data_IF_139267818574
#
_entry.id   IF_139267818574
#
_cell.length_a   1.000
_cell.length_b   1.000
_cell.length_c   1.000
_cell.angle_alpha   90.00
_cell.angle_beta   90.00
_cell.angle_gamma   90.00
#
_symmetry.space_group_name_H-M   'P 1'
#
loop_
_entity.id
_entity.type
_entity.pdbx_description
1 polymer ?
#
# COMPACT_ATOMS: atom_id res chain seq x y z
N UNK A 1 -3.07 12.95 -18.74
CA UNK A 1 -4.56 13.45 -18.81
C UNK A 1 -5.45 13.18 -19.25
N UNK A 2 -5.29 12.47 -20.27
CA UNK A 2 -6.25 11.34 -20.98
C UNK A 2 -6.74 10.44 -19.92
N UNK A 3 -8.36 10.23 -19.35
CA UNK A 3 -8.20 9.03 -18.12
C UNK A 3 -8.38 7.70 -18.86
N UNK A 4 -8.42 7.58 -19.89
CA UNK A 4 -8.58 6.09 -20.42
C UNK A 4 -7.18 5.57 -20.26
N UNK A 5 -6.17 6.70 -20.42
CA UNK A 5 -4.61 5.97 -20.31
C UNK A 5 -4.02 5.92 -19.10
N UNK A 6 -4.79 6.63 -18.19
CA UNK A 6 -3.85 6.89 -16.66
C UNK A 6 -5.13 5.44 -16.24
N UNK A 7 -6.27 4.94 -16.47
CA UNK A 7 -6.92 3.91 -16.31
C UNK A 7 -6.16 2.75 -16.89
N UNK A 8 -5.41 3.04 -17.97
CA UNK A 8 -4.81 1.70 -18.16
C UNK A 8 -3.54 1.25 -17.96
N UNK A 9 -2.71 2.47 -17.20
CA UNK A 9 -1.82 2.39 -16.17
C UNK A 9 -1.91 1.97 -14.89
N UNK A 10 -3.13 2.72 -14.40
CA UNK A 10 -3.13 2.21 -12.88
C UNK A 10 -3.65 0.24 -13.17
N UNK A 11 -4.35 -0.03 -14.01
CA UNK A 11 -4.44 -2.27 -14.41
C UNK A 11 -3.11 -2.36 -14.97
N UNK A 12 -2.31 -1.87 -15.31
CA UNK A 12 -0.70 -2.17 -15.93
C UNK A 12 -0.26 -2.51 -14.49
N UNK A 13 0.31 -1.31 -13.87
CA UNK A 13 0.71 -1.32 -12.38
C UNK A 13 0.49 -2.38 -11.33
N UNK A 14 -0.79 -1.83 -11.18
CA UNK A 14 -1.59 -3.20 -10.81
C UNK A 14 -1.29 -4.72 -10.64
N UNK A 15 -1.56 -5.72 -11.56
CA UNK A 15 -0.87 -6.44 -12.66
C UNK A 15 0.87 -7.26 -12.37
N UNK A 16 1.24 -5.49 -12.45
CA UNK A 16 2.95 -5.75 -12.47
C UNK A 16 3.52 -6.10 -10.76
N UNK A 17 2.52 -5.44 -10.27
CA UNK A 17 2.38 -5.35 -8.61
C UNK A 17 2.20 -6.72 -8.40
N UNK A 18 1.45 -7.54 -8.36
CA UNK A 18 0.85 -8.70 -7.78
C UNK A 18 1.33 -10.23 -8.81
N UNK A 19 1.89 -9.67 -9.54
CA UNK A 19 3.25 -10.67 -10.13
C UNK A 19 3.77 -10.52 -9.52
N UNK A 20 4.67 -9.52 -8.82
CA UNK A 20 5.85 -9.32 -8.14
C UNK A 20 6.05 -9.74 -6.95
N UNK A 21 4.76 -9.42 -6.38
CA UNK A 21 4.46 -10.47 -5.07
C UNK A 21 4.47 -11.73 -5.62
N UNK A 22 3.89 -12.55 -6.15
CA UNK A 22 3.44 -13.83 -6.79
C UNK A 22 4.84 -14.67 -6.82
N UNK A 23 6.04 -14.23 -7.56
CA UNK A 23 6.94 -14.61 -7.47
C UNK A 23 8.37 -14.44 -6.31
N UNK A 24 7.52 -14.18 -4.75
CA UNK A 24 8.12 -13.52 -3.75
C UNK A 24 8.84 -12.51 -3.96
N UNK A 25 8.76 -11.62 -4.66
CA UNK A 25 9.34 -9.88 -5.00
C UNK A 25 8.37 -8.92 -3.95
N UNK A 26 8.93 -8.00 -4.20
CA UNK A 26 8.30 -6.75 -3.53
C UNK A 26 7.56 -5.64 -4.30
N UNK A 27 5.94 -4.92 -4.14
CA UNK A 27 5.62 -3.98 -4.89
C UNK A 27 6.35 -2.85 -4.98
N UNK A 28 7.50 -2.86 -4.07
CA UNK A 28 8.09 -1.89 -4.20
C UNK A 28 9.19 -1.52 -4.43
N UNK A 29 10.45 -0.91 -4.90
CA UNK A 29 12.09 -0.89 -4.86
C UNK A 29 12.37 0.22 -3.96
N UNK A 30 12.18 1.03 -4.55
CA UNK A 30 12.90 2.51 -3.75
C UNK A 30 11.69 3.61 -2.95
N UNK A 31 11.08 3.71 -3.87
CA UNK A 31 9.99 5.24 -3.30
C UNK A 31 8.47 4.57 -2.12
N UNK A 32 8.91 3.28 -1.34
CA UNK A 32 7.75 3.00 -0.41
C UNK A 32 6.40 2.84 -0.94
N UNK A 33 5.87 2.61 0.07
CA UNK A 33 3.84 2.36 -0.10
C UNK A 33 3.05 3.56 -0.35
N UNK A 34 2.56 4.81 -0.17
CA UNK A 34 2.55 5.76 -0.14
C UNK A 34 0.85 5.12 -0.37
N UNK A 35 0.37 6.42 -0.79
CA UNK A 35 -1.20 5.69 -1.40
C UNK A 35 -1.43 5.11 -2.24
N UNK A 36 -0.29 4.89 -3.27
CA UNK A 36 -0.73 4.34 -4.51
C UNK A 36 -0.62 3.37 -4.52
N UNK A 37 0.28 2.50 -3.35
CA UNK A 37 0.53 1.40 -3.41
C UNK A 37 -0.06 0.30 -2.03
N UNK A 38 -0.41 1.11 -0.57
CA UNK A 38 -1.50 0.84 0.18
C UNK A 38 -2.51 -0.79 -0.46
N UNK A 39 -3.48 -1.16 -1.38
CA UNK A 39 -3.77 -2.31 -1.57
C UNK A 39 -3.21 -3.17 -2.14
N UNK A 40 -1.87 -3.19 -2.08
CA UNK A 40 -0.55 -4.21 -2.04
C UNK A 40 -0.13 -4.66 -1.09
N UNK A 41 -0.42 -3.39 0.35
CA UNK A 41 0.54 -3.97 1.48
C UNK A 41 0.53 -5.35 2.13
N UNK A 42 -0.85 -5.56 2.71
CA UNK A 42 -1.33 -6.96 2.80
C UNK A 42 -1.61 -8.08 1.81
N UNK A 43 -1.01 -8.14 0.90
CA UNK A 43 -0.69 -8.95 -0.01
C UNK A 43 0.88 -9.30 0.48
N UNK A 44 1.77 -8.36 0.07
CA UNK A 44 2.96 -8.86 0.36
C UNK A 44 3.26 -8.92 1.97
N UNK A 45 2.86 -8.18 3.07
CA UNK A 45 3.28 -8.73 4.77
C UNK A 45 2.19 -9.38 5.56
N UNK A 46 0.98 -9.60 4.92
CA UNK A 46 0.20 -10.33 5.46
C UNK A 46 -0.44 -9.65 6.79
N UNK A 47 -0.18 -10.48 7.64
CA UNK A 47 -1.08 -10.28 9.46
C UNK A 47 0.62 -9.30 9.97
N UNK A 48 1.85 -9.09 9.15
CA UNK A 48 2.62 -7.76 9.55
C UNK A 48 2.12 -6.53 9.38
N UNK A 49 0.72 -6.11 8.76
CA UNK A 49 0.54 -5.07 8.50
C UNK A 49 -0.25 -4.98 9.70
N UNK A 50 -0.91 -5.68 10.64
CA UNK A 50 -1.58 -5.65 11.69
C UNK A 50 -1.00 -4.90 12.90
N UNK A 51 0.30 -6.00 12.91
CA UNK A 51 1.47 -5.73 13.68
C UNK A 51 2.20 -3.56 13.46
N UNK A 52 1.97 -3.76 11.84
CA UNK A 52 2.14 -2.15 11.76
C UNK A 52 0.93 -1.04 12.63
N UNK A 53 0.02 -1.62 12.54
CA UNK A 53 -1.40 -0.75 13.03
C UNK A 53 -1.28 -0.83 14.38
N UNK A 54 -0.69 -1.57 14.90
CA UNK A 54 -0.66 -1.69 16.31
C UNK A 54 0.70 -0.88 16.88
N UNK A 55 1.50 -0.45 15.87
CA UNK A 55 2.79 0.08 16.34
C UNK A 55 2.18 1.67 16.36
N UNK A 56 1.39 1.98 14.93
CA UNK A 56 0.90 3.45 14.50
C UNK A 56 0.25 3.76 15.39
N UNK A 57 -1.16 2.81 16.23
CA UNK A 57 -1.59 3.38 17.01
C UNK A 57 -1.41 3.82 18.52
N UNK A 58 -0.07 3.52 18.93
CA UNK A 58 0.49 3.54 19.99
C UNK A 58 1.51 4.92 19.91
N UNK A 59 2.02 5.12 19.10
CA UNK A 59 2.44 6.41 18.61
C UNK A 59 2.05 7.58 18.48
N UNK A 60 0.67 7.26 17.27
CA UNK A 60 -0.60 8.44 17.31
C UNK A 60 -1.67 7.98 17.50
N UNK A 61 -2.28 8.24 18.74
CA UNK A 61 -3.41 7.83 19.33
C UNK A 61 -4.12 8.53 18.29
N UNK A 62 -4.41 9.68 18.22
CA UNK A 62 -5.37 10.79 17.65
C UNK A 62 -5.07 10.26 15.99
N UNK A 63 -4.47 9.86 15.33
CA UNK A 63 -4.11 8.97 13.91
C UNK A 63 -3.75 10.77 13.05
N UNK A 64 -3.20 11.59 13.95
CA UNK A 64 -2.38 13.18 12.77
C UNK A 64 -1.74 13.05 12.23
N UNK A 65 -0.60 12.20 12.53
CA UNK A 65 0.56 12.24 11.94
C UNK A 65 0.69 11.42 10.19
N UNK A 66 -0.49 11.63 9.24
CA UNK A 66 -0.18 11.64 7.65
C UNK A 66 -1.11 10.48 7.57
N UNK A 67 -2.33 10.54 8.42
CA UNK A 67 -3.93 9.50 7.76
C UNK A 67 -3.68 8.71 6.39
N UNK A 68 -4.13 7.40 6.45
CA UNK A 68 -4.38 7.20 5.03
C UNK A 68 -3.09 6.95 3.92
N UNK A 69 -1.88 6.99 4.33
CA UNK A 69 -0.68 6.78 3.41
C UNK A 69 -0.49 5.22 3.04
N UNK A 70 0.30 4.59 4.54
CA UNK A 70 0.78 3.53 4.49
C UNK A 70 0.04 2.52 4.83
N UNK A 71 -1.29 2.89 5.93
CA UNK A 71 -2.47 1.88 6.59
C UNK A 71 -3.79 3.31 6.04
N UNK A 72 -4.54 2.14 5.68
CA UNK A 72 -5.81 2.78 5.59
C UNK A 72 -6.72 3.02 7.11
N UNK A 73 -7.31 3.95 6.89
CA UNK A 73 -8.04 4.25 8.68
C UNK A 73 -8.78 3.11 9.10
N UNK A 74 -8.86 3.14 10.00
CA UNK A 74 -9.40 2.04 10.66
C UNK A 74 -10.60 2.29 10.54
N UNK A 75 -11.71 1.71 9.75
CA UNK A 75 -12.63 1.12 9.51
C UNK A 75 -13.99 1.47 11.14
#
# INVERSE_FOLDING_TARGET
DNPAEIALAEQFVARLNMRAIAMEGTCTGEHGIGQGKVGFLRHELGHGVDVMRTIKQALDPLNIMNPGKILPAAG
#
